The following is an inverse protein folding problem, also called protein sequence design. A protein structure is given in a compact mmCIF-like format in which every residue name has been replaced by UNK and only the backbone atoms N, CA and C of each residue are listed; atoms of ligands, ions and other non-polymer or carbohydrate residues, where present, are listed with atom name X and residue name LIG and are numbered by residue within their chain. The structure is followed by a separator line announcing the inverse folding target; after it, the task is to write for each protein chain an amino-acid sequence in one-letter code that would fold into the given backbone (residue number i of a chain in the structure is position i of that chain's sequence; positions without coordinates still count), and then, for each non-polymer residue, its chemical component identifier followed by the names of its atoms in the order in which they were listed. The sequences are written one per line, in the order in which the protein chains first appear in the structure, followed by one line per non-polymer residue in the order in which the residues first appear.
data_IF_862561470445
#
_entry.id   IF_862561470445
#
_cell.length_a   1.000
_cell.length_b   1.000
_cell.length_c   1.000
_cell.angle_alpha   90.00
_cell.angle_beta   90.00
_cell.angle_gamma   90.00
#
_symmetry.space_group_name_H-M   'P 1'
#
loop_
_entity.id
_entity.type
_entity.pdbx_description
1 polymer ?
#
# COMPACT_ATOMS: atom_id res chain seq x y z
N UNK A 1 -13.84 -5.78 9.93
CA UNK A 1 -12.91 -6.03 9.41
C UNK A 1 -11.73 -4.96 9.76
N UNK A 2 -10.39 -5.34 10.32
CA UNK A 2 -9.62 -4.38 10.81
C UNK A 2 -8.72 -3.62 9.62
N UNK A 3 -9.11 -2.56 9.14
CA UNK A 3 -8.51 -1.84 8.46
C UNK A 3 -7.16 -1.92 8.38
N UNK A 4 -6.20 -2.32 9.23
CA UNK A 4 -4.81 -2.65 9.88
C UNK A 4 -4.24 -3.77 8.62
N UNK A 5 -5.07 -5.06 9.06
CA UNK A 5 -5.27 -6.26 8.68
C UNK A 5 -5.47 -5.87 6.76
N UNK A 6 -6.37 -5.55 6.62
CA UNK A 6 -6.48 -5.46 4.98
C UNK A 6 -5.28 -4.92 4.50
N UNK A 7 -4.98 -3.36 5.17
CA UNK A 7 -3.57 -3.05 4.59
C UNK A 7 -2.21 -3.77 4.50
N UNK A 8 -2.59 -4.75 5.52
CA UNK A 8 -1.32 -5.46 5.64
C UNK A 8 -1.29 -6.35 4.67
N UNK A 9 -2.79 -7.13 4.42
CA UNK A 9 -2.79 -7.98 3.04
C UNK A 9 -2.58 -7.27 1.89
N UNK A 10 -2.85 -5.85 1.62
CA UNK A 10 -3.02 -5.56 0.56
C UNK A 10 -1.01 -5.37 -0.21
N UNK A 11 -0.53 -5.13 1.41
CA UNK A 11 1.15 -4.95 0.97
C UNK A 11 1.82 -6.54 0.83
N UNK A 12 1.34 -7.49 1.15
CA UNK A 12 1.79 -8.99 0.83
C UNK A 12 1.48 -9.55 -0.53
N UNK A 13 -0.04 -8.67 -1.05
CA UNK A 13 -0.19 -9.48 -2.29
C UNK A 13 0.04 -8.46 -3.76
N UNK A 14 0.83 -7.58 -3.45
CA UNK A 14 0.83 -6.05 -4.55
C UNK A 14 1.73 -6.89 -5.53
N UNK A 15 1.29 -6.32 -6.78
CA UNK A 15 1.96 -6.83 -7.91
C UNK A 15 2.31 -5.26 -9.01
N UNK A 16 3.44 -5.57 -9.74
CA UNK A 16 3.90 -4.66 -10.79
C UNK A 16 2.26 -3.91 -11.24
N UNK A 17 1.04 -5.25 -11.55
CA UNK A 17 -0.57 -5.14 -12.13
C UNK A 17 -0.98 -4.76 -11.29
N UNK A 18 -0.94 -4.91 -9.89
CA UNK A 18 -2.02 -4.40 -9.61
C UNK A 18 -2.09 -2.97 -8.04
N UNK A 19 -0.75 -2.82 -8.31
CA UNK A 19 0.16 -1.90 -7.31
C UNK A 19 -0.44 -0.25 -7.07
N UNK A 20 -1.06 0.28 -8.26
CA UNK A 20 -1.77 1.32 -8.52
C UNK A 20 -3.11 1.41 -7.57
N UNK A 21 -4.14 0.32 -8.29
CA UNK A 21 -5.06 0.16 -7.35
C UNK A 21 -5.09 -0.66 -5.80
N UNK A 22 -3.94 -1.17 -5.58
CA UNK A 22 -3.48 -1.56 -4.41
C UNK A 22 -3.55 -0.53 -3.21
N UNK A 23 -2.72 0.55 -3.75
CA UNK A 23 -2.73 1.61 -3.08
C UNK A 23 -3.72 2.49 -2.51
N UNK A 24 -4.49 2.97 -3.65
CA UNK A 24 -5.81 3.83 -3.71
C UNK A 24 -6.97 2.72 -2.53
N UNK A 25 -6.87 1.77 -3.03
CA UNK A 25 -7.63 0.75 -1.58
C UNK A 25 -7.25 1.32 -0.40
N UNK A 26 -5.44 0.86 0.25
CA UNK A 26 -5.17 1.35 1.11
C UNK A 26 -5.05 2.62 1.53
N UNK A 27 -5.34 3.41 1.21
CA UNK A 27 -5.72 5.13 1.39
C UNK A 27 -7.10 5.07 2.10
N UNK A 28 -8.56 4.68 1.07
CA UNK A 28 -9.38 4.54 1.34
C UNK A 28 -9.35 3.75 2.75
N UNK A 29 -9.09 2.77 3.28
CA UNK A 29 -8.82 2.09 4.34
C UNK A 29 -8.03 2.95 5.57
N UNK A 30 -7.12 3.39 4.84
CA UNK A 30 -5.89 4.21 6.05
C UNK A 30 -7.04 5.64 6.67
N UNK A 31 -7.94 5.94 6.20
CA UNK A 31 -9.27 7.52 6.03
C UNK A 31 -10.13 6.82 7.42
N UNK A 32 -10.07 5.24 7.20
CA UNK A 32 -11.36 4.59 8.37
C UNK A 32 -11.17 4.83 9.43
N UNK A 33 -9.34 4.29 9.56
CA UNK A 33 -8.51 4.27 11.15
C UNK A 33 -8.74 5.39 12.41
N UNK A 34 -9.39 5.62 13.25
CA UNK A 34 -9.38 6.79 14.23
C UNK A 34 -7.88 6.47 15.06
N UNK A 35 -7.87 5.09 15.84
CA UNK A 35 -6.30 4.98 16.17
C UNK A 35 -5.55 5.67 16.18
N UNK A 36 -4.50 6.34 16.90
CA UNK A 36 -3.44 6.68 16.48
C UNK A 36 -2.28 5.97 16.48
N UNK A 37 -2.43 4.79 17.20
CA UNK A 37 -1.83 3.59 17.09
C UNK A 37 -1.99 2.49 15.85
N UNK A 38 -3.03 2.50 15.56
CA UNK A 38 -3.45 1.64 14.06
C UNK A 38 -2.91 2.70 13.55
N UNK A 39 -3.05 3.64 12.85
CA UNK A 39 -2.43 4.47 12.03
C UNK A 39 -1.22 4.66 11.95
N UNK A 40 -0.03 4.57 12.81
CA UNK A 40 1.00 4.26 12.93
C UNK A 40 1.54 2.99 12.32
N UNK A 41 0.65 1.71 12.99
CA UNK A 41 1.00 0.67 12.21
C UNK A 41 0.87 0.43 10.74
N UNK A 42 -0.16 0.75 10.40
CA UNK A 42 -0.77 0.99 8.33
C UNK A 42 0.41 1.79 8.76
N UNK A 43 1.03 3.13 8.70
CA UNK A 43 1.86 3.47 8.37
C UNK A 43 3.51 3.06 7.52
N UNK A 44 3.66 1.70 8.09
CA UNK A 44 4.82 1.09 7.61
C UNK A 44 4.33 0.18 6.49
N UNK A 45 3.39 -0.57 6.22
CA UNK A 45 2.69 -0.93 4.72
C UNK A 45 2.36 -0.23 3.94
N UNK A 46 1.87 1.48 4.13
CA UNK A 46 1.52 2.14 3.25
C UNK A 46 3.21 2.86 2.82
N UNK A 47 4.12 2.89 3.13
CA UNK A 47 5.43 3.49 2.95
C UNK A 47 6.05 1.81 1.79
N UNK A 48 5.69 0.83 2.38
CA UNK A 48 6.71 -0.37 1.58
C UNK A 48 5.74 -0.44 0.12
N UNK A 49 4.49 -0.06 0.48
CA UNK A 49 3.09 -0.11 -1.10
C UNK A 49 4.09 0.82 -1.76
N UNK A 50 4.35 2.48 -1.48
CA UNK A 50 4.56 3.15 -2.21
C UNK A 50 6.16 3.17 -2.65
N UNK A 51 6.99 2.40 -1.96
CA UNK A 51 8.37 2.00 -2.58
C UNK A 51 7.93 1.32 -3.58
N UNK A 52 7.51 0.40 -3.34
CA UNK A 52 7.27 -0.70 -4.63
C UNK A 52 6.62 -0.05 -5.57
N UNK A 53 5.41 0.63 -6.04
CA UNK A 53 5.10 1.21 -7.07
C UNK A 53 6.28 1.99 -7.68
N UNK A 54 6.82 3.17 -6.73
CA UNK A 54 8.24 3.58 -7.18
C UNK A 54 8.83 2.91 -8.07
N UNK A 55 9.42 1.44 -7.44
CA UNK A 55 10.85 1.20 -7.81
C UNK A 55 9.57 0.16 -9.45
N UNK A 56 9.04 -0.72 -9.30
CA UNK A 56 8.31 -0.99 -10.87
C UNK A 56 7.76 -0.04 -11.84
N UNK A 57 7.40 1.31 -11.45
CA UNK A 57 7.60 2.35 -12.28
C UNK A 57 8.58 2.35 -13.17
N UNK A 58 10.15 2.83 -12.03
CA UNK A 58 11.07 3.23 -12.45
C UNK A 58 11.69 1.60 -13.46
N UNK A 59 11.62 0.44 -13.25
CA UNK A 59 11.75 -0.19 -13.79
C UNK A 59 11.18 -0.71 -15.23
N UNK A 60 9.74 -0.38 -15.15
CA UNK A 60 9.07 -0.48 -16.43
C UNK A 60 9.87 0.62 -17.46
N UNK A 61 10.54 1.79 -17.13
CA UNK A 61 10.78 2.82 -17.31
C UNK A 61 12.03 2.87 -18.14
N UNK A 62 13.01 2.10 -17.71
CA UNK A 62 14.39 1.54 -18.29
C UNK A 62 14.10 0.13 -19.46
N UNK A 63 13.02 -0.35 -19.33
CA UNK A 63 12.97 -1.55 -20.40
C UNK A 63 11.91 -1.13 -21.72
N UNK A 64 11.77 0.47 -22.06
CA UNK A 64 11.13 0.65 -23.10
C UNK A 64 12.38 1.61 -23.50
#
# INVERSE_FOLDING_TARGET
MDAVAEIRHLYFKATPKTIENDLDRAVALLKTIESAEQRQRAAVYMDGLAQMRSEWRTRRRTRS
#
